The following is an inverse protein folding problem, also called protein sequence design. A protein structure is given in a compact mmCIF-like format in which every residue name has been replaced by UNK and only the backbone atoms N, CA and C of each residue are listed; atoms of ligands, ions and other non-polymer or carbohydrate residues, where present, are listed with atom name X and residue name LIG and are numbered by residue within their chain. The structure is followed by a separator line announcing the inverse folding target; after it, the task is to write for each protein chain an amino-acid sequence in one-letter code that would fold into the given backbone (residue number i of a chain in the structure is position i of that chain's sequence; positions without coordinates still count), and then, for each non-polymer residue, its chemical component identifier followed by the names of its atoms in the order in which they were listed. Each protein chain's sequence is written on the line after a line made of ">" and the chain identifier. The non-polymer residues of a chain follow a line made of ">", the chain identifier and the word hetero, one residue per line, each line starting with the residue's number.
data_IF_075631218056
#
_entry.id   IF_075631218056
#
_cell.length_a   1.000
_cell.length_b   1.000
_cell.length_c   1.000
_cell.angle_alpha   90.00
_cell.angle_beta   90.00
_cell.angle_gamma   90.00
#
_symmetry.space_group_name_H-M   'P 1'
#
loop_
_entity.id
_entity.type
_entity.pdbx_description
1 polymer ?
#
# COMPACT_ATOMS: atom_id res chain seq x y z
N UNK A 1 17.72 3.84 -1.13
CA UNK A 1 17.44 3.91 -1.44
C UNK A 1 16.54 2.55 -2.09
N UNK A 2 14.60 3.26 -2.75
CA UNK A 2 14.55 2.30 -2.62
C UNK A 2 14.37 2.28 -4.45
N UNK A 3 14.78 0.75 -5.21
CA UNK A 3 14.80 1.02 -6.72
C UNK A 3 13.34 1.30 -7.20
N UNK A 4 13.31 1.28 -8.29
CA UNK A 4 12.12 0.97 -9.68
C UNK A 4 12.38 -0.41 -9.39
N UNK A 5 10.77 -1.53 -9.22
CA UNK A 5 10.66 -2.54 -9.33
C UNK A 5 9.73 -2.71 -10.49
N UNK A 6 10.66 -3.73 -11.45
CA UNK A 6 9.74 -3.99 -12.72
C UNK A 6 9.12 -4.99 -12.60
N UNK A 7 8.07 -5.38 -13.35
CA UNK A 7 7.25 -6.42 -13.30
C UNK A 7 6.59 -7.12 -15.08
N UNK A 8 5.80 -7.28 -15.43
CA UNK A 8 5.07 -7.60 -16.60
C UNK A 8 5.05 -6.85 -17.38
N UNK A 9 3.85 -5.83 -16.71
CA UNK A 9 2.72 -4.72 -16.74
C UNK A 9 3.02 -3.83 -16.00
N UNK A 10 3.99 -3.61 -14.79
CA UNK A 10 3.75 -2.61 -13.94
C UNK A 10 5.07 -2.35 -13.73
N UNK A 11 5.78 -1.05 -12.81
CA UNK A 11 6.93 -0.34 -12.50
C UNK A 11 6.12 0.39 -11.03
N UNK A 12 6.78 0.19 -9.93
CA UNK A 12 6.86 0.02 -8.87
C UNK A 12 8.13 1.23 -8.67
N UNK A 13 7.38 1.97 -8.26
CA UNK A 13 8.40 3.85 -8.04
C UNK A 13 8.13 4.84 -7.19
N UNK A 14 9.04 5.63 -7.26
CA UNK A 14 8.11 6.84 -6.16
C UNK A 14 7.26 7.90 -6.93
N UNK A 15 6.47 8.39 -6.23
CA UNK A 15 5.46 8.93 -6.86
C UNK A 15 5.98 10.38 -7.36
N UNK A 16 5.81 11.22 -8.38
CA UNK A 16 6.50 11.93 -9.14
C UNK A 16 5.33 13.11 -9.00
N UNK A 17 5.74 14.71 -9.47
CA UNK A 17 4.47 15.65 -9.43
C UNK A 17 3.34 15.48 -10.28
N UNK A 18 3.54 14.65 -11.44
CA UNK A 18 2.72 14.03 -12.40
C UNK A 18 1.44 12.80 -12.16
N UNK A 19 1.84 12.58 -10.49
CA UNK A 19 0.85 11.78 -10.84
C UNK A 19 -0.44 11.91 -9.80
N UNK A 20 0.14 13.61 -9.29
CA UNK A 20 -0.98 14.15 -8.09
C UNK A 20 -2.07 13.79 -8.76
N UNK A 21 -2.61 14.23 -9.95
CA UNK A 21 -4.15 14.21 -10.44
C UNK A 21 -4.76 12.75 -10.44
N UNK A 22 -3.79 11.31 -10.78
CA UNK A 22 -4.46 10.51 -10.69
C UNK A 22 -4.78 9.84 -9.19
N UNK A 23 -3.63 10.22 -8.83
CA UNK A 23 -3.53 9.51 -7.28
C UNK A 23 -4.66 10.75 -6.21
N UNK A 24 -4.79 11.80 -6.44
CA UNK A 24 -6.11 12.67 -5.95
C UNK A 24 -7.82 12.12 -6.56
N UNK A 25 -7.82 11.97 -7.83
CA UNK A 25 -9.32 11.58 -8.16
C UNK A 25 -9.23 9.81 -8.23
N UNK A 26 -8.25 8.39 -7.81
CA UNK A 26 -8.84 7.33 -7.09
C UNK A 26 -8.63 7.65 -5.08
N UNK A 27 -8.02 8.67 -4.77
CA UNK A 27 -8.40 8.63 -3.13
C UNK A 27 -9.28 8.85 -3.18
N UNK A 28 -10.38 9.89 -3.76
CA UNK A 28 -11.40 10.30 -3.39
C UNK A 28 -12.89 9.71 -3.69
N UNK A 29 -12.61 8.85 -4.53
CA UNK A 29 -13.65 7.86 -4.87
C UNK A 29 -13.85 7.39 -3.75
N UNK A 30 -15.63 7.57 -3.24
CA UNK A 30 -16.26 6.70 -2.35
C UNK A 30 -15.86 5.26 -1.87
N UNK A 31 -15.35 4.25 -2.66
CA UNK A 31 -15.34 2.81 -2.78
C UNK A 31 -13.91 3.02 -2.39
N UNK A 32 -13.35 4.06 -2.34
CA UNK A 32 -11.29 3.76 -1.97
C UNK A 32 -11.63 4.17 -0.74
N UNK A 33 -12.28 5.36 -0.42
CA UNK A 33 -12.20 6.43 0.90
C UNK A 33 -12.91 5.32 1.70
N UNK A 34 -14.19 4.32 1.83
CA UNK A 34 -14.30 3.47 2.69
C UNK A 34 -13.48 3.11 3.41
N UNK A 35 -12.28 2.78 3.10
CA UNK A 35 -11.21 1.52 3.49
C UNK A 35 -9.86 2.16 3.76
N UNK A 36 -9.79 4.00 3.58
CA UNK A 36 -8.89 4.71 3.84
C UNK A 36 -8.80 5.61 5.06
N UNK A 37 -7.53 5.97 5.55
CA UNK A 37 -7.30 6.59 6.56
C UNK A 37 -7.32 7.70 6.09
N UNK A 38 -6.70 8.25 4.92
CA UNK A 38 -5.99 9.44 4.89
C UNK A 38 -6.80 9.75 3.48
N UNK A 39 -7.78 11.53 3.07
CA UNK A 39 -8.52 11.96 2.27
C UNK A 39 -8.12 12.96 1.93
N UNK A 40 -7.00 13.03 0.84
CA UNK A 40 -6.89 14.41 0.76
C UNK A 40 -8.29 15.17 0.39
N UNK A 41 -8.06 16.45 1.18
CA UNK A 41 -9.37 17.64 0.52
C UNK A 41 -8.68 18.60 -0.98
N UNK A 42 -7.93 18.09 -1.57
CA UNK A 42 -7.57 18.77 -3.10
C UNK A 42 -5.81 18.29 -4.11
N UNK A 43 -5.60 18.50 -5.23
CA UNK A 43 -4.84 18.15 -5.91
C UNK A 43 -3.44 19.07 -5.59
N UNK A 44 -3.73 19.89 -4.62
CA UNK A 44 -2.39 20.58 -4.40
C UNK A 44 -2.11 19.84 -3.00
N UNK A 45 -2.68 19.46 -1.87
CA UNK A 45 -2.75 18.63 -0.65
C UNK A 45 -1.41 17.75 -1.46
N UNK A 46 -2.28 16.84 -2.73
CA UNK A 46 -1.77 15.70 -2.63
C UNK A 46 0.19 16.05 -3.60
N UNK A 47 0.23 16.99 -4.29
CA UNK A 47 1.55 17.48 -4.70
C UNK A 47 2.47 18.09 -3.32
N UNK A 48 1.65 18.28 -2.56
CA UNK A 48 2.63 19.34 -1.16
C UNK A 48 2.96 17.59 -0.38
N UNK A 49 2.07 16.72 -0.69
CA UNK A 49 2.28 14.95 0.06
C UNK A 49 3.71 14.81 -0.81
N UNK A 50 3.51 14.52 -2.36
CA UNK A 50 3.93 13.69 -3.39
C UNK A 50 5.86 14.76 -2.91
N UNK A 51 5.74 15.70 -2.51
CA UNK A 51 6.76 16.91 -2.82
C UNK A 51 7.49 16.34 -1.18
N UNK A 52 6.68 16.18 0.20
CA UNK A 52 7.32 15.70 1.12
C UNK A 52 7.84 14.58 1.08
N UNK A 53 7.71 13.23 0.36
CA UNK A 53 8.08 11.94 0.42
C UNK A 53 9.65 11.96 -0.74
N UNK A 54 9.61 12.76 -0.84
CA UNK A 54 11.14 12.79 -1.58
C UNK A 54 11.93 13.02 -0.94
N UNK A 55 11.82 13.50 0.47
CA UNK A 55 12.66 13.90 1.50
C UNK A 55 13.16 12.58 2.21
N UNK A 56 11.85 11.58 2.38
CA UNK A 56 11.85 10.50 3.80
C UNK A 56 12.28 9.31 2.46
N UNK A 57 13.58 8.60 3.06
CA UNK A 57 13.82 7.33 3.19
C UNK A 57 12.81 6.75 3.16
N UNK A 58 12.49 5.77 1.93
CA UNK A 58 11.65 3.90 2.46
C UNK A 58 11.96 3.63 3.53
N UNK A 59 11.34 3.19 4.19
CA UNK A 59 11.37 2.61 5.45
C UNK A 59 12.11 3.31 6.70
N UNK A 60 11.97 3.90 6.60
CA UNK A 60 12.12 5.07 7.96
C UNK A 60 11.30 4.64 8.86
N UNK A 61 11.67 4.09 10.45
CA UNK A 61 11.12 3.77 10.94
C UNK A 61 10.23 5.05 11.72
N UNK A 62 8.61 4.32 11.70
CA UNK A 62 7.94 5.34 12.31
C UNK A 62 6.92 5.92 10.90
N UNK A 63 7.88 6.42 9.99
CA UNK A 63 6.86 7.23 8.62
C UNK A 63 6.28 5.98 7.97
N UNK A 64 5.41 6.91 7.28
CA UNK A 64 4.08 6.01 6.47
C UNK A 64 4.92 6.48 4.93
N UNK A 65 5.61 5.39 4.17
CA UNK A 65 6.16 6.34 2.93
C UNK A 65 5.02 5.50 1.66
N UNK A 66 4.57 6.25 1.15
CA UNK A 66 3.76 5.36 0.01
C UNK A 66 5.03 5.93 -1.96
N UNK A 67 4.84 4.27 -2.62
CA UNK A 67 5.46 4.13 -4.11
C UNK A 67 4.05 4.01 -4.72
N UNK A 68 4.54 4.67 -6.22
CA UNK A 68 3.19 4.39 -6.77
C UNK A 68 3.35 3.11 -7.40
N UNK A 69 1.86 2.80 -8.41
CA UNK A 69 1.86 1.61 -9.13
C UNK A 69 1.56 2.04 -10.41
N UNK A 70 2.71 1.76 -11.45
CA UNK A 70 2.29 2.53 -13.14
C UNK A 70 2.32 1.88 -13.54
N UNK A 71 1.71 1.79 -14.91
CA UNK A 71 2.15 1.15 -16.19
C UNK A 71 3.37 1.21 -16.61
N UNK A 72 4.04 0.27 -16.84
CA UNK A 72 5.16 0.28 -17.47
C UNK A 72 5.71 0.66 -18.66
N UNK A 73 4.43 0.76 -19.75
CA UNK A 73 4.23 1.01 -20.91
C UNK A 73 4.19 2.34 -21.66
N UNK A 74 3.02 2.91 -20.62
CA UNK A 74 2.56 4.25 -20.68
C UNK A 74 3.14 5.39 -19.53
N UNK A 75 3.33 4.79 -18.31
CA UNK A 75 3.95 5.62 -17.00
C UNK A 75 2.54 5.87 -16.04
N UNK A 76 1.35 5.55 -16.44
CA UNK A 76 -0.44 5.60 -16.09
C UNK A 76 -0.03 5.55 -14.68
N UNK A 77 -0.62 5.69 -13.70
CA UNK A 77 -0.63 5.52 -12.29
C UNK A 77 -1.68 4.71 -12.13
N UNK A 78 -1.78 3.74 -11.50
CA UNK A 78 -2.94 2.78 -11.35
C UNK A 78 -3.15 2.59 -9.93
N UNK A 79 -2.49 2.77 -9.06
CA UNK A 79 -2.49 2.67 -7.40
C UNK A 79 -1.00 3.17 -6.89
N UNK A 80 -1.24 2.90 -5.75
CA UNK A 80 -0.27 2.97 -4.61
C UNK A 80 -0.16 1.85 -3.62
N UNK A 81 1.03 1.69 -2.65
CA UNK A 81 1.79 0.97 -1.97
C UNK A 81 1.79 1.89 -0.85
N UNK A 82 1.34 2.03 0.51
CA UNK A 82 1.66 2.34 1.81
C UNK A 82 2.93 1.38 2.64
N UNK A 83 3.91 1.78 2.91
CA UNK A 83 5.24 1.03 3.86
C UNK A 83 5.28 1.82 5.06
N UNK A 84 5.51 1.41 6.03
CA UNK A 84 5.71 1.70 7.19
C UNK A 84 6.38 0.29 8.28
N UNK A 85 7.74 0.92 8.60
CA UNK A 85 8.56 0.14 9.27
C UNK A 85 8.41 0.48 10.88
N UNK A 86 8.29 -0.53 11.73
CA UNK A 86 8.31 -0.26 12.91
C UNK A 86 8.79 0.23 13.84
N UNK A 87 8.69 1.29 14.83
CA UNK A 87 10.42 2.07 15.38
C UNK A 87 10.32 0.74 16.26
N UNK A 88 10.22 0.31 17.07
CA UNK A 88 10.98 -0.88 17.95
C UNK A 88 11.88 -1.73 17.11
N UNK A 89 11.38 -2.18 15.81
CA UNK A 89 12.29 -3.15 15.01
C UNK A 89 11.76 -2.64 14.00
N UNK A 90 12.80 -2.39 13.15
CA UNK A 90 12.00 -1.73 11.60
C UNK A 90 12.37 -3.04 10.70
N UNK A 91 12.58 -4.15 10.96
CA UNK A 91 12.63 -5.75 10.15
C UNK A 91 10.93 -5.92 10.33
N UNK A 92 9.97 -5.42 10.80
CA UNK A 92 8.47 -5.45 11.15
C UNK A 92 8.13 -4.50 9.64
N UNK A 93 7.50 -4.61 8.94
CA UNK A 93 6.71 -3.86 8.12
C UNK A 93 5.47 -3.67 8.13
N UNK A 94 5.02 -2.70 8.04
CA UNK A 94 2.93 -3.10 7.70
C UNK A 94 3.20 -2.34 6.18
N UNK A 95 2.03 -2.65 5.26
CA UNK A 95 2.03 -2.41 4.06
C UNK A 95 0.32 -2.34 4.23
N UNK A 96 0.36 -1.12 2.96
CA UNK A 96 -1.29 -0.99 2.58
C UNK A 96 -1.33 -0.94 0.86
N UNK A 97 -2.55 -1.39 0.53
CA UNK A 97 -2.20 -1.45 -1.24
C UNK A 97 -3.84 -0.53 -1.36
N UNK A 98 -3.82 0.35 -2.36
CA UNK A 98 -4.81 1.06 -3.02
C UNK A 98 -4.42 0.58 -4.60
N UNK A 99 -5.80 0.15 -5.34
CA UNK A 99 -5.51 0.22 -6.52
C UNK A 99 -7.32 1.26 -7.10
N UNK A 100 -6.95 2.58 -8.16
CA UNK A 100 -8.38 2.78 -8.69
C UNK A 100 -8.84 2.04 -9.11
N UNK A 101 -10.13 2.08 -8.85
CA UNK A 101 -11.25 1.43 -9.03
C UNK A 101 -11.73 0.72 -11.02
N UNK A 102 -11.23 1.13 -11.89
CA UNK A 102 -11.16 1.45 -13.28
C UNK A 102 -10.03 -0.02 -13.60
N UNK A 103 -8.54 -0.25 -12.51
CA UNK A 103 -7.91 -0.94 -12.59
C UNK A 103 -7.79 -2.61 -11.61
N UNK A 104 -8.94 -2.39 -11.08
CA UNK A 104 -9.14 -3.72 -9.98
C UNK A 104 -9.98 -4.87 -11.40
N UNK A 105 -10.07 -5.88 -10.20
CA UNK A 105 -9.77 -6.83 -10.82
C UNK A 105 -9.15 -7.30 -11.95
N UNK A 106 -8.05 -7.06 -12.71
CA UNK A 106 -7.63 -7.19 -13.65
C UNK A 106 -6.14 -7.84 -13.67
N UNK A 107 -5.60 -8.67 -12.15
CA UNK A 107 -4.14 -9.28 -11.48
C UNK A 107 -3.49 -8.24 -11.65
N UNK A 108 -3.42 -7.13 -11.46
CA UNK A 108 -2.34 -6.07 -11.54
C UNK A 108 -1.82 -5.82 -9.54
N UNK A 109 -3.29 -5.84 -8.43
CA UNK A 109 -2.67 -5.63 -7.33
C UNK A 109 -1.72 -7.14 -7.34
N UNK A 110 -2.03 -7.89 -7.09
CA UNK A 110 -1.56 -9.89 -7.45
C UNK A 110 -0.22 -9.38 -7.98
N UNK A 111 0.06 -8.98 -9.09
CA UNK A 111 1.08 -8.77 -9.64
C UNK A 111 2.36 -8.01 -9.29
N UNK A 112 2.07 -6.86 -8.84
CA UNK A 112 2.27 -5.88 -7.95
C UNK A 112 2.72 -6.02 -6.43
N UNK A 113 2.05 -6.76 -5.88
CA UNK A 113 1.92 -6.56 -4.13
C UNK A 113 3.17 -7.93 -4.31
N UNK A 114 3.72 -9.27 -5.06
CA UNK A 114 4.11 -10.06 -4.77
C UNK A 114 5.78 -9.38 -5.51
N UNK A 115 5.93 -8.70 -6.35
CA UNK A 115 7.09 -7.75 -6.57
C UNK A 115 7.75 -7.09 -5.50
N UNK A 116 6.60 -6.87 -4.77
CA UNK A 116 6.78 -5.87 -3.39
C UNK A 116 7.84 -6.68 -2.55
N UNK A 117 6.74 -7.85 -2.17
CA UNK A 117 7.19 -8.84 -1.09
C UNK A 117 8.48 -9.45 -1.47
N UNK A 118 8.58 -9.81 -2.83
CA UNK A 118 10.20 -10.30 -3.45
C UNK A 118 11.00 -9.30 -2.60
N UNK A 119 11.01 -7.87 -3.26
CA UNK A 119 11.80 -6.62 -2.99
C UNK A 119 12.04 -6.68 -1.65
N UNK A 120 11.08 -6.72 -0.22
CA UNK A 120 11.21 -6.22 0.94
C UNK A 120 12.14 -7.77 1.43
N UNK A 121 11.83 -9.16 1.03
CA UNK A 121 12.49 -10.15 1.67
C UNK A 121 13.86 -10.24 1.22
N UNK A 122 13.79 -10.22 0.09
CA UNK A 122 15.16 -10.18 -0.25
C UNK A 122 16.65 -9.04 -1.06
N UNK A 123 16.26 -7.99 -1.18
CA UNK A 123 16.95 -6.92 -0.76
C UNK A 123 16.78 -5.99 0.69
N UNK A 124 16.22 -5.92 1.36
CA UNK A 124 15.88 -5.29 2.93
C UNK A 124 15.98 -6.34 3.74
N UNK A 125 16.19 -5.69 5.06
CA UNK A 125 15.88 -6.65 6.61
C UNK A 125 15.24 -7.18 7.11
N UNK A 126 13.98 -6.80 6.10
CA UNK A 126 12.53 -6.92 6.42
C UNK A 126 12.05 -8.90 7.01
N UNK A 127 11.88 -8.78 8.09
CA UNK A 127 11.90 -10.18 8.46
C UNK A 127 10.16 -10.76 8.09
N UNK A 128 9.42 -9.80 8.64
CA UNK A 128 7.62 -10.08 8.81
C UNK A 128 7.32 -8.79 7.67
N UNK A 129 6.11 -9.18 7.13
CA UNK A 129 5.37 -8.26 6.69
C UNK A 129 3.77 -8.20 7.26
N UNK A 130 3.39 -7.34 7.45
CA UNK A 130 2.10 -7.60 7.56
C UNK A 130 0.72 -6.51 7.52
N UNK A 131 -0.37 -6.96 6.93
CA UNK A 131 -1.65 -5.88 6.92
C UNK A 131 -2.44 -5.58 7.40
N UNK A 132 -3.39 -4.56 8.75
CA UNK A 132 -4.54 -4.30 8.74
C UNK A 132 -5.44 -3.91 7.97
N UNK A 133 -6.38 -5.11 7.80
CA UNK A 133 -7.60 -4.72 7.11
C UNK A 133 -9.08 -4.57 7.51
N UNK A 134 -10.01 -4.01 7.01
CA UNK A 134 -11.57 -4.04 7.58
C UNK A 134 -11.43 -5.47 6.82
N UNK A 135 -12.57 -6.40 8.01
CA UNK A 135 -12.97 -7.08 7.90
C UNK A 135 -14.34 -7.23 6.34
N UNK A 136 -14.85 -6.43 5.98
CA UNK A 136 -15.95 -6.11 4.94
C UNK A 136 -15.10 -5.87 3.68
N UNK A 137 -13.66 -5.47 3.23
CA UNK A 137 -12.85 -5.68 2.66
C UNK A 137 -12.30 -6.61 1.87
N UNK A 138 -13.35 -7.55 1.27
CA UNK A 138 -13.15 -8.63 0.70
C UNK A 138 -12.56 -8.93 -0.31
N UNK A 139 -12.31 -7.59 -1.15
CA UNK A 139 -11.55 -7.78 -2.51
C UNK A 139 -9.86 -7.95 -1.87
N UNK A 140 -9.17 -7.22 -0.72
CA UNK A 140 -8.10 -7.04 0.14
C UNK A 140 -7.52 -8.22 0.64
N UNK A 141 -8.52 -9.20 1.62
CA UNK A 141 -8.65 -10.03 1.82
C UNK A 141 -8.13 -10.96 1.41
N UNK A 142 -9.42 -11.83 -0.29
CA UNK A 142 -8.78 -12.51 -1.45
C UNK A 142 -7.20 -12.08 -1.79
N UNK A 143 -6.61 -10.84 -1.89
CA UNK A 143 -5.23 -10.66 -2.37
C UNK A 143 -4.46 -11.19 -1.87
N UNK A 144 -4.79 -10.92 -0.47
CA UNK A 144 -3.88 -11.53 0.68
C UNK A 144 -3.27 -12.50 0.92
N UNK A 145 -4.95 -13.46 0.84
CA UNK A 145 -4.67 -14.88 0.56
C UNK A 145 -3.81 -15.45 -0.89
N UNK A 146 -4.44 -15.16 -1.35
CA UNK A 146 -3.98 -15.55 -2.86
C UNK A 146 -2.18 -15.23 -3.19
N UNK A 147 -1.57 -13.97 -2.55
CA UNK A 147 -0.42 -14.00 -2.52
C UNK A 147 0.86 -14.40 -1.83
N UNK A 148 -0.57 -15.43 -0.77
CA UNK A 148 0.22 -16.10 0.37
C UNK A 148 0.60 -15.80 1.91
N UNK A 149 -0.15 -14.49 2.25
CA UNK A 149 -0.26 -14.03 3.52
C UNK A 149 -0.80 -14.90 4.15
N UNK A 150 -0.93 -15.47 5.21
CA UNK A 150 -1.81 -15.56 6.43
C UNK A 150 -2.74 -15.05 6.98
N UNK A 151 -3.80 -15.29 8.08
CA UNK A 151 -4.71 -14.67 8.74
C UNK A 151 -3.81 -14.70 9.71
N UNK A 152 -3.65 -13.79 10.73
CA UNK A 152 -3.49 -14.26 12.56
C UNK A 152 -4.05 -13.99 13.48
N UNK A 153 -5.53 -13.16 12.96
CA UNK A 153 -6.27 -12.01 13.78
C UNK A 153 -7.12 -11.69 13.38
N UNK A 154 -8.36 -11.77 14.26
CA UNK A 154 -9.96 -10.66 14.04
C UNK A 154 -9.70 -9.97 15.26
N UNK A 155 -9.34 -8.89 15.43
CA UNK A 155 -9.34 -8.00 15.90
C UNK A 155 -10.91 -7.00 16.46
N UNK A 156 -11.97 -7.22 17.87
CA UNK A 156 -13.03 -6.78 17.66
C UNK A 156 -13.20 -5.58 18.18
N UNK A 157 -13.76 -4.58 17.20
CA UNK A 157 -13.35 -3.16 17.45
C UNK A 157 -12.69 -2.16 18.42
N UNK A 158 -11.48 -2.39 17.29
CA UNK A 158 -10.08 -2.56 17.92
C UNK A 158 -9.15 -0.93 16.95
N UNK A 159 -10.33 -0.03 15.99
CA UNK A 159 -9.89 0.52 15.54
C UNK A 159 -10.78 1.53 15.88
N UNK A 160 -10.49 2.67 16.04
CA UNK A 160 -11.53 4.09 15.54
C UNK A 160 -11.18 4.79 14.43
N UNK A 161 -11.72 4.24 13.34
CA UNK A 161 -11.89 4.51 12.08
C UNK A 161 -13.49 5.80 11.89
N UNK A 162 -13.14 7.37 11.42
CA UNK A 162 -14.74 8.15 10.69
C UNK A 162 -15.25 8.11 11.99
N UNK A 163 -15.35 7.98 13.28
CA UNK A 163 -16.18 8.43 14.15
C UNK A 163 -17.33 6.87 14.26
N UNK A 164 -16.42 6.08 14.09
CA UNK A 164 -16.83 4.78 14.68
C UNK A 164 -16.04 3.55 14.96
N UNK A 165 -15.87 2.65 16.08
CA UNK A 165 -15.10 1.36 16.29
C UNK A 165 -15.24 0.43 15.35
N UNK A 166 -14.18 0.01 14.29
CA UNK A 166 -14.30 -1.08 13.53
C UNK A 166 -13.53 -2.34 13.73
N UNK A 167 -14.02 -3.02 13.34
CA UNK A 167 -12.97 -4.28 13.53
C UNK A 167 -11.80 -4.87 12.57
N UNK A 168 -10.47 -5.01 12.88
CA UNK A 168 -9.39 -4.97 11.78
C UNK A 168 -9.27 -6.99 11.74
N UNK A 169 -8.46 -7.07 10.98
CA UNK A 169 -8.24 -8.43 10.46
C UNK A 169 -6.55 -8.35 10.07
N UNK A 170 -5.51 -9.19 11.02
CA UNK A 170 -3.94 -8.97 10.74
C UNK A 170 -4.22 -10.08 9.77
N UNK A 171 -3.49 -9.58 8.68
CA UNK A 171 -2.83 -10.71 7.90
C UNK A 171 -1.13 -10.86 8.01
N UNK A 172 0.04 -11.59 7.86
CA UNK A 172 1.22 -11.41 7.51
C UNK A 172 1.81 -12.82 6.31
N UNK A 173 2.94 -12.62 6.53
CA UNK A 173 3.92 -13.25 6.40
C UNK A 173 5.45 -13.33 6.52
N UNK A 174 6.35 -14.05 6.72
CA UNK A 174 7.72 -14.32 7.62
C UNK A 174 8.43 -14.23 6.10
N UNK A 175 9.80 -13.48 6.00
CA UNK A 175 10.65 -13.96 5.21
C UNK A 175 10.97 -15.35 4.89
N UNK A 176 10.58 -16.24 5.84
CA UNK A 176 11.25 -17.87 5.10
C UNK A 176 10.21 -18.40 4.56
N UNK A 177 8.91 -17.89 4.40
CA UNK A 177 7.51 -18.16 4.03
C UNK A 177 8.00 -18.22 2.36
#
# INVERSE_FOLDING_TARGET
>A
MLPELFTQRLIIRRLGPADAEALYAYRTEPDVLRFQTWAPASVQEVREFIERLRTIEPLTPGDWFQIGIAFRATGELVGDFGLQARVDDPRLVEIGITLAPRFQHQGLATEALRALLEFLFTRTETHRVHCSVDPQNHSCLRLLEKVGLRREGHLIESLWLKGAWVDDVIYAMLRRE
#
